data_IF_712241336262
#
_entry.id   IF_712241336262
#
_cell.length_a   1.000
_cell.length_b   1.000
_cell.length_c   1.000
_cell.angle_alpha   90.00
_cell.angle_beta   90.00
_cell.angle_gamma   90.00
#
_symmetry.space_group_name_H-M   'P 1'
#
loop_
_entity.id
_entity.type
_entity.pdbx_description
1 polymer ?
#
# COMPACT_ATOMS: atom_id res chain seq x y z
N UNK A 1 -14.12 -8.97 -2.27
CA UNK A 1 -13.58 -9.25 -3.41
C UNK A 1 -13.72 -8.60 -3.78
N UNK A 2 -12.60 -8.17 -5.15
CA UNK A 2 -12.68 -7.19 -6.02
C UNK A 2 -13.42 -7.48 -7.72
N UNK A 3 -13.77 -7.08 -8.61
CA UNK A 3 -13.89 -6.96 -9.92
C UNK A 3 -12.94 -5.65 -10.24
N UNK A 4 -12.30 -5.22 -10.96
CA UNK A 4 -12.20 -4.13 -12.09
C UNK A 4 -11.95 -4.40 -13.47
N UNK A 5 -12.71 -3.60 -14.01
CA UNK A 5 -12.47 -3.71 -15.74
C UNK A 5 -11.45 -2.24 -16.07
N UNK A 6 -10.57 -1.97 -16.54
CA UNK A 6 -10.07 -0.65 -17.60
C UNK A 6 -10.33 -1.13 -18.86
N UNK A 7 -10.94 -0.23 -19.75
CA UNK A 7 -10.86 -0.15 -21.51
C UNK A 7 -9.90 0.66 -21.48
N UNK A 8 -8.46 0.97 -22.64
CA UNK A 8 -8.10 1.95 -22.96
C UNK A 8 -6.83 2.08 -21.71
N UNK A 9 -6.69 1.03 -21.27
CA UNK A 9 -5.34 1.03 -19.97
C UNK A 9 -4.31 1.09 -20.79
N UNK A 10 -3.39 1.92 -20.27
CA UNK A 10 -1.92 2.37 -20.07
C UNK A 10 -1.27 0.83 -19.95
N UNK A 11 -0.73 0.35 -20.87
CA UNK A 11 0.17 -0.36 -21.24
C UNK A 11 1.35 -0.08 -21.63
N UNK A 12 2.30 -0.76 -20.98
CA UNK A 12 4.43 -0.47 -21.61
C UNK A 12 4.21 -1.56 -22.47
N UNK A 13 4.58 -0.99 -23.42
CA UNK A 13 5.17 -2.51 -24.82
C UNK A 13 6.61 -1.96 -25.48
N UNK A 14 7.12 -3.16 -25.52
CA UNK A 14 8.71 -2.69 -25.93
C UNK A 14 8.29 -3.77 -27.97
N UNK A 15 8.87 -2.96 -29.14
CA UNK A 15 9.35 -3.21 -29.99
C UNK A 15 10.53 -2.95 -30.57
N UNK A 16 10.71 -3.88 -31.76
CA UNK A 16 12.24 -3.75 -32.62
C UNK A 16 12.30 -2.27 -32.94
N UNK A 17 12.63 -1.17 -33.12
CA UNK A 17 12.87 -0.09 -34.17
C UNK A 17 13.10 -0.48 -35.63
N UNK A 18 11.85 -0.39 -36.55
CA UNK A 18 11.96 -0.49 -37.62
C UNK A 18 13.35 -0.15 -38.62
N UNK A 19 13.96 1.13 -38.30
CA UNK A 19 14.33 1.75 -38.79
C UNK A 19 15.89 1.00 -38.32
N UNK A 20 16.05 0.62 -37.19
CA UNK A 20 17.48 0.17 -36.77
C UNK A 20 17.22 -1.27 -35.79
N UNK A 21 17.29 -2.23 -36.81
CA UNK A 21 16.84 -3.62 -36.10
C UNK A 21 17.92 -3.99 -35.34
N UNK A 22 17.51 -4.58 -34.06
CA UNK A 22 18.98 -4.70 -33.03
C UNK A 22 18.21 -3.53 -31.90
N UNK A 23 17.80 -2.12 -32.40
CA UNK A 23 17.33 -1.53 -31.30
C UNK A 23 16.35 -1.54 -30.36
N UNK A 24 16.11 -1.83 -29.20
CA UNK A 24 14.57 -2.46 -28.68
C UNK A 24 14.29 -0.84 -28.32
N UNK A 25 12.58 -0.09 -28.49
CA UNK A 25 12.21 0.71 -28.06
C UNK A 25 11.02 0.43 -26.99
N UNK A 26 11.32 0.99 -25.89
CA UNK A 26 10.08 0.65 -24.65
C UNK A 26 8.86 1.72 -25.13
N UNK A 27 7.70 1.94 -24.70
CA UNK A 27 7.32 3.22 -24.49
C UNK A 27 5.52 2.72 -24.27
N UNK A 28 4.60 3.36 -23.82
CA UNK A 28 2.86 3.59 -23.38
C UNK A 28 2.47 3.92 -24.49
N UNK A 29 1.33 3.33 -24.00
CA UNK A 29 0.20 3.37 -25.08
C UNK A 29 -1.54 2.94 -24.06
N UNK A 30 -2.25 3.93 -24.85
CA UNK A 30 -3.56 3.48 -24.09
C UNK A 30 -4.09 2.57 -24.95
N UNK A 31 -3.33 0.97 -24.83
CA UNK A 31 -3.41 -0.08 -26.21
C UNK A 31 -4.63 -1.40 -25.41
N UNK A 32 -4.56 -1.12 -24.11
CA UNK A 32 -5.23 -2.62 -23.14
C UNK A 32 -6.07 -2.57 -22.81
N UNK A 33 -6.92 -3.88 -22.92
CA UNK A 33 -8.40 -3.84 -21.92
C UNK A 33 -7.96 -4.98 -20.70
N UNK A 34 -8.00 -4.43 -19.71
CA UNK A 34 -7.56 -4.98 -18.78
C UNK A 34 -8.50 -5.54 -17.83
N UNK A 35 -8.68 -6.81 -17.50
CA UNK A 35 -9.87 -7.14 -16.41
C UNK A 35 -8.80 -7.92 -15.55
N UNK A 36 -9.40 -7.63 -13.86
CA UNK A 36 -8.88 -8.44 -12.61
C UNK A 36 -9.74 -8.62 -12.30
N UNK A 37 -9.89 -10.14 -11.09
CA UNK A 37 -10.82 -10.43 -10.21
C UNK A 37 -9.58 -11.06 -9.22
N UNK A 38 -9.85 -10.38 -7.80
CA UNK A 38 -9.31 -10.74 -6.83
C UNK A 38 -9.82 -10.70 -5.53
N UNK A 39 -9.62 -11.62 -4.56
CA UNK A 39 -9.40 -11.64 -3.36
C UNK A 39 -8.96 -11.15 -1.89
N UNK A 40 -9.06 -9.90 -1.18
CA UNK A 40 -8.17 -9.93 0.00
C UNK A 40 -8.91 -10.18 1.18
N UNK A 41 -7.62 -10.24 2.32
CA UNK A 41 -7.68 -11.20 3.54
C UNK A 41 -7.20 -10.25 4.20
N UNK A 42 -7.48 -9.63 4.98
CA UNK A 42 -6.71 -8.51 6.70
C UNK A 42 -6.70 -9.55 7.63
N UNK A 43 -5.91 -9.66 8.36
CA UNK A 43 -5.78 -10.39 9.87
C UNK A 43 -5.29 -9.48 10.89
N UNK A 44 -5.34 -9.35 12.12
CA UNK A 44 -5.05 -8.56 13.25
C UNK A 44 -5.57 -9.24 14.58
N UNK A 45 -4.68 -10.20 15.06
CA UNK A 45 -4.94 -10.77 16.30
C UNK A 45 -3.62 -10.16 17.49
N UNK A 46 -4.16 -10.22 18.19
CA UNK A 46 -3.77 -9.42 19.73
C UNK A 46 -4.35 -10.96 20.44
N UNK A 47 -3.18 -11.89 20.37
CA UNK A 47 -3.56 -12.84 22.25
C UNK A 47 -3.15 -12.46 23.27
N UNK A 48 -2.16 -11.96 23.48
CA UNK A 48 -1.44 -11.19 24.44
C UNK A 48 -1.42 -9.71 24.66
N UNK A 49 -1.63 -8.95 25.51
CA UNK A 49 -1.08 -6.94 25.66
C UNK A 49 0.44 -7.19 24.73
N UNK A 50 1.21 -7.99 24.97
CA UNK A 50 2.70 -8.31 24.84
C UNK A 50 2.89 -8.46 23.72
N UNK A 51 1.96 -9.27 22.60
CA UNK A 51 2.36 -9.77 21.24
C UNK A 51 1.14 -9.29 20.61
N UNK A 52 1.29 -8.77 19.08
CA UNK A 52 0.44 -8.85 18.16
C UNK A 52 1.09 -9.20 16.89
N UNK A 53 0.18 -9.81 16.29
CA UNK A 53 0.24 -10.54 14.44
C UNK A 53 -0.85 -9.51 13.88
N UNK A 54 -0.56 -9.03 12.47
CA UNK A 54 -0.55 -8.95 11.65
C UNK A 54 -0.57 -9.48 10.41
N UNK A 55 -1.54 -9.50 9.51
CA UNK A 55 -1.50 -9.76 8.40
C UNK A 55 -2.54 -9.21 7.06
N UNK A 56 -1.73 -8.63 6.21
CA UNK A 56 -2.50 -8.99 4.75
C UNK A 56 -1.99 -9.22 3.62
N UNK A 57 -3.12 -9.50 2.41
CA UNK A 57 -2.65 -10.80 1.48
C UNK A 57 -4.07 -10.68 0.36
N UNK A 58 -3.38 -10.57 -0.44
CA UNK A 58 -4.53 -10.87 -2.00
C UNK A 58 -4.04 -11.93 -3.12
N UNK A 59 -4.99 -12.04 -3.71
CA UNK A 59 -4.80 -12.68 -5.02
C UNK A 59 -5.42 -12.24 -6.21
N UNK A 60 -4.97 -12.15 -7.22
CA UNK A 60 -5.91 -11.36 -8.03
C UNK A 60 -5.27 -12.14 -9.31
N UNK A 61 -6.43 -12.92 -10.57
CA UNK A 61 -6.24 -13.07 -11.66
C UNK A 61 -6.70 -12.00 -12.66
N UNK A 62 -5.73 -11.51 -13.50
CA UNK A 62 -5.35 -10.67 -14.79
C UNK A 62 -5.54 -10.80 -16.03
N UNK A 63 -6.41 -10.38 -16.74
CA UNK A 63 -6.60 -10.68 -18.47
C UNK A 63 -6.16 -9.61 -18.69
N UNK A 64 -5.07 -9.45 -19.42
CA UNK A 64 -4.83 -8.35 -20.26
C UNK A 64 -4.60 -8.74 -21.77
N UNK A 65 -5.57 -7.71 -22.74
CA UNK A 65 -5.38 -8.40 -24.57
C UNK A 65 -5.37 -6.77 -24.71
N UNK A 66 -5.09 -6.63 -25.83
CA UNK A 66 -4.61 -5.47 -26.81
C UNK A 66 -4.93 -5.91 -28.07
N UNK A 67 -5.75 -4.81 -28.69
CA UNK A 67 -6.22 -5.22 -29.88
C UNK A 67 -5.38 -4.05 -31.05
N UNK A 68 -3.74 -3.73 -30.52
CA UNK A 68 -3.33 -3.19 -31.19
C UNK A 68 -2.53 -4.21 -32.36
N UNK A 69 -2.14 -5.14 -31.56
CA UNK A 69 -1.04 -6.17 -31.64
C UNK A 69 -1.38 -7.34 -31.90
N UNK A 70 -2.76 -7.48 -31.44
CA UNK A 70 -3.06 -9.10 -31.29
C UNK A 70 -2.07 -9.64 -29.68
N UNK A 71 -2.09 -8.96 -29.52
CA UNK A 71 -1.44 -9.60 -27.70
C UNK A 71 -2.55 -9.50 -26.78
N UNK A 72 -2.49 -10.74 -26.15
CA UNK A 72 -3.03 -10.87 -24.70
C UNK A 72 -2.06 -11.58 -23.50
N UNK A 73 -2.33 -11.71 -22.21
CA UNK A 73 -1.66 -12.16 -21.16
C UNK A 73 -2.78 -12.58 -20.62
N UNK A 74 -2.56 -13.65 -19.48
CA UNK A 74 -3.14 -13.60 -18.15
C UNK A 74 -2.72 -14.58 -16.84
N UNK A 75 -3.20 -14.70 -15.91
CA UNK A 75 -2.39 -15.34 -14.65
C UNK A 75 -2.43 -14.37 -13.31
N UNK A 76 -2.39 -15.10 -12.38
CA UNK A 76 -1.98 -14.96 -11.13
C UNK A 76 -1.27 -14.08 -10.74
N UNK A 77 -1.27 -13.11 -9.70
CA UNK A 77 -0.27 -12.03 -9.05
C UNK A 77 -0.86 -12.21 -7.94
N UNK A 78 -0.15 -12.47 -6.21
CA UNK A 78 -0.49 -12.09 -5.06
C UNK A 78 0.48 -11.41 -4.51
N UNK A 79 -0.11 -10.58 -3.39
CA UNK A 79 0.89 -10.08 -2.34
C UNK A 79 0.37 -10.99 -1.04
N UNK A 80 1.43 -10.68 -0.26
CA UNK A 80 1.46 -10.95 1.12
C UNK A 80 2.42 -10.46 1.94
N UNK A 81 1.72 -9.69 2.55
CA UNK A 81 2.36 -8.53 3.64
C UNK A 81 1.86 -9.36 5.34
N UNK A 82 3.02 -9.53 5.74
CA UNK A 82 2.91 -9.97 7.34
C UNK A 82 3.81 -9.32 8.42
N UNK A 83 3.42 -9.06 9.26
CA UNK A 83 4.10 -8.72 10.62
C UNK A 83 3.81 -8.88 11.88
N UNK A 84 4.69 -8.90 13.59
CA UNK A 84 4.77 -9.05 14.38
C UNK A 84 5.16 -8.05 15.59
N UNK A 85 4.81 -7.68 16.46
CA UNK A 85 4.79 -6.79 17.29
C UNK A 85 5.04 -7.06 19.10
N UNK A 86 6.19 -6.74 19.09
CA UNK A 86 6.71 -7.61 20.93
C UNK A 86 7.13 -6.00 21.33
N UNK A 87 5.83 -5.85 22.74
CA UNK A 87 6.05 -5.01 23.55
C UNK A 87 6.25 -5.40 24.68
N UNK A 88 7.31 -5.57 25.17
CA UNK A 88 8.08 -5.74 26.23
C UNK A 88 7.81 -4.18 27.62
N UNK A 89 8.32 -4.72 28.45
CA UNK A 89 8.50 -3.84 29.92
C UNK A 89 9.67 -2.63 29.58
N UNK A 90 9.48 -1.89 29.97
CA UNK A 90 10.23 -0.49 30.02
C UNK A 90 10.07 0.01 28.92
N UNK A 91 9.22 0.48 28.14
CA UNK A 91 8.56 1.09 26.62
C UNK A 91 9.64 0.36 25.69
N UNK A 92 10.04 -1.08 25.58
CA UNK A 92 10.63 -1.55 24.25
C UNK A 92 9.52 -2.40 23.81
N UNK A 93 9.97 -1.94 22.54
CA UNK A 93 9.29 -2.54 21.32
C UNK A 93 10.17 -3.13 19.88
N UNK A 94 9.87 -4.24 19.43
CA UNK A 94 10.53 -5.16 18.73
C UNK A 94 9.35 -5.66 17.76
N UNK A 95 9.34 -5.18 16.45
CA UNK A 95 9.08 -5.35 14.79
C UNK A 95 9.51 -6.47 14.66
N UNK A 96 8.69 -7.37 14.36
CA UNK A 96 9.25 -7.89 12.45
C UNK A 96 8.62 -7.98 11.58
N UNK A 97 8.87 -7.89 10.66
CA UNK A 97 8.29 -7.96 9.38
C UNK A 97 8.60 -8.29 8.26
N UNK A 98 7.37 -8.30 6.91
CA UNK A 98 7.95 -8.80 5.67
C UNK A 98 6.83 -9.12 5.09
N UNK A 99 7.41 -8.97 3.41
CA UNK A 99 6.08 -9.02 2.39
C UNK A 99 6.93 -9.65 1.02
N UNK A 100 5.88 -10.51 0.60
CA UNK A 100 6.12 -11.14 -0.50
C UNK A 100 5.00 -10.42 -1.88
N UNK A 101 5.42 -10.18 -3.15
CA UNK A 101 4.90 -10.10 -3.72
C UNK A 101 5.22 -10.86 -4.99
N UNK A 102 4.42 -11.78 -5.86
CA UNK A 102 4.60 -12.04 -6.88
C UNK A 102 4.81 -11.95 -8.32
N UNK A 103 5.10 -12.57 -9.19
CA UNK A 103 5.18 -11.65 -10.73
C UNK A 103 4.05 -11.20 -11.03
N UNK A 104 4.27 -10.14 -11.43
CA UNK A 104 3.28 -9.33 -11.81
C UNK A 104 2.88 -9.34 -13.26
N UNK A 105 1.95 -10.05 -13.92
CA UNK A 105 1.64 -9.85 -14.85
C UNK A 105 1.28 -8.80 -16.21
N UNK A 106 1.85 -8.71 -17.21
CA UNK A 106 2.49 -7.18 -18.41
C UNK A 106 1.71 -7.76 -19.55
N UNK A 107 1.48 -6.98 -20.87
CA UNK A 107 1.03 -7.57 -21.86
C UNK A 107 1.93 -8.30 -22.31
N UNK A 108 3.01 -8.11 -22.30
CA UNK A 108 4.19 -9.12 -22.81
C UNK A 108 5.22 -9.73 -22.38
N UNK A 109 4.82 -10.24 -21.16
CA UNK A 109 5.74 -10.95 -20.40
C UNK A 109 5.31 -10.56 -18.94
N UNK A 110 6.51 -10.84 -17.72
CA UNK A 110 6.15 -11.25 -16.30
C UNK A 110 6.83 -9.76 -15.75
N UNK A 111 6.95 -9.55 -14.53
CA UNK A 111 7.82 -8.79 -13.50
C UNK A 111 8.62 -9.56 -13.03
N UNK A 112 9.70 -9.78 -12.42
CA UNK A 112 9.86 -10.40 -10.79
C UNK A 112 8.89 -10.19 -10.08
N UNK A 113 8.96 -11.19 -9.08
CA UNK A 113 8.54 -11.14 -7.42
C UNK A 113 9.82 -10.38 -6.89
N UNK A 114 9.11 -9.94 -5.73
CA UNK A 114 9.25 -8.91 -4.88
C UNK A 114 9.46 -9.23 -3.57
N UNK A 115 10.50 -9.00 -2.43
CA UNK A 115 9.89 -9.51 -0.94
C UNK A 115 10.89 -8.75 -0.44
N UNK A 116 10.67 -8.57 1.06
CA UNK A 116 11.63 -7.84 2.02
C UNK A 116 11.29 -8.49 3.09
N UNK A 117 12.17 -7.92 4.15
CA UNK A 117 11.77 -8.59 5.57
C UNK A 117 12.61 -6.99 5.95
N UNK A 118 11.80 -6.97 7.82
CA UNK A 118 12.30 -5.84 8.36
C UNK A 118 12.42 -5.94 9.74
N UNK A 119 13.37 -5.66 10.79
CA UNK A 119 13.61 -5.96 11.92
C UNK A 119 13.57 -4.45 12.46
N UNK A 120 13.06 -4.03 13.85
CA UNK A 120 13.15 -2.92 14.16
C UNK A 120 12.83 -2.71 15.78
N UNK A 121 13.97 -2.23 16.40
CA UNK A 121 13.82 -2.26 17.86
C UNK A 121 13.78 -0.86 18.06
N UNK A 122 12.44 -0.77 19.41
CA UNK A 122 12.17 0.78 19.74
C UNK A 122 12.68 0.67 20.97
N UNK A 123 12.74 2.05 21.71
CA UNK A 123 12.62 2.04 23.00
C UNK A 123 12.39 3.87 23.28
N UNK A 124 11.47 3.47 24.12
CA UNK A 124 10.88 5.36 24.34
C UNK A 124 11.93 5.55 25.65
N UNK A 125 12.02 6.71 25.87
CA UNK A 125 13.27 7.15 27.58
C UNK A 125 12.30 8.53 27.56
N UNK A 126 12.50 9.05 29.25
CA UNK A 126 12.17 10.21 28.96
C UNK A 126 10.69 10.46 29.11
N UNK A 127 9.98 9.27 29.91
CA UNK A 127 8.48 9.14 29.81
C UNK A 127 7.91 9.48 28.31
N UNK A 128 8.40 8.85 27.39
CA UNK A 128 8.06 8.69 25.84
C UNK A 128 8.46 10.65 25.16
N UNK A 129 9.23 11.08 26.08
CA UNK A 129 9.51 12.40 25.10
C UNK A 129 10.83 11.88 24.40
N UNK A 130 11.77 10.94 24.46
CA UNK A 130 12.80 11.06 24.17
C UNK A 130 12.40 9.68 23.23
N UNK A 131 12.40 8.97 21.82
CA UNK A 131 12.52 7.52 21.13
C UNK A 131 13.59 7.70 20.34
N UNK A 132 13.84 6.53 20.60
CA UNK A 132 15.35 5.88 19.47
C UNK A 132 14.69 4.24 19.19
N UNK A 133 14.58 4.55 17.31
CA UNK A 133 15.08 3.26 16.72
C UNK A 133 15.83 2.65 15.80
N UNK A 134 16.25 1.57 16.04
CA UNK A 134 17.50 1.15 15.27
C UNK A 134 16.15 -0.12 13.90
N UNK A 135 16.39 0.05 12.96
CA UNK A 135 15.81 -0.64 11.56
C UNK A 135 16.75 -0.90 10.76
N UNK A 136 16.49 -2.65 10.61
CA UNK A 136 17.53 -3.15 10.14
C UNK A 136 16.39 -3.86 8.88
N UNK A 137 16.62 -3.26 7.29
CA UNK A 137 15.91 -3.79 6.17
C UNK A 137 17.06 -5.00 5.71
N UNK A 138 15.85 -5.96 5.45
CA UNK A 138 16.69 -7.19 4.06
C UNK A 138 17.36 -7.55 5.29
N UNK A 139 17.43 -7.99 6.28
CA UNK A 139 19.01 -8.22 6.94
C UNK A 139 19.96 -9.64 6.50
N UNK A 140 18.70 -10.20 5.50
CA UNK A 140 19.26 -11.97 5.37
C UNK A 140 19.70 -11.90 4.03
N UNK A 141 19.53 -11.11 3.15
CA UNK A 141 20.00 -10.42 1.80
C UNK A 141 21.19 -9.52 1.75
N UNK A 142 21.74 -9.35 0.78
CA UNK A 142 22.48 -7.55 0.31
C UNK A 142 21.70 -6.89 -0.69
N UNK A 143 21.78 -8.29 -1.82
CA UNK A 143 21.13 -7.72 -3.09
C UNK A 143 19.77 -8.86 -3.66
N UNK A 144 19.01 -8.36 -3.88
CA UNK A 144 17.64 -8.87 -5.33
C UNK A 144 18.08 -8.68 -6.53
N UNK A 145 17.89 -9.79 -7.35
CA UNK A 145 17.60 -9.97 -8.49
C UNK A 145 16.16 -9.90 -8.73
N UNK A 146 16.12 -8.48 -9.80
CA UNK A 146 15.06 -8.53 -10.53
C UNK A 146 15.05 -8.88 -11.97
N UNK A 147 14.07 -9.44 -12.73
CA UNK A 147 14.36 -9.73 -13.52
C UNK A 147 12.84 -9.49 -14.47
N UNK A 148 13.03 -8.80 -15.43
CA UNK A 148 11.73 -8.56 -16.43
C UNK A 148 11.98 -9.29 -17.76
N UNK A 149 10.81 -10.04 -17.76
CA UNK A 149 10.56 -10.71 -19.87
C UNK A 149 9.85 -9.80 -20.35
N UNK A 150 9.93 -9.44 -21.39
CA UNK A 150 9.14 -9.16 -22.90
C UNK A 150 9.30 -10.00 -23.38
N UNK A 151 7.96 -9.93 -24.54
CA UNK A 151 8.18 -11.11 -25.84
C UNK A 151 7.25 -10.54 -26.38
N UNK A 152 7.30 -10.77 -28.12
CA UNK A 152 5.95 -10.84 -28.74
C UNK A 152 6.38 -12.24 -30.22
N UNK A 153 6.31 -11.88 -31.11
CA UNK A 153 5.89 -13.19 -32.21
C UNK A 153 7.30 -12.75 -32.99
N UNK A 154 7.83 -11.63 -32.73
CA UNK A 154 9.72 -10.99 -33.61
C UNK A 154 10.61 -10.70 -32.22
N UNK A 155 10.79 -11.01 -30.90
CA UNK A 155 11.80 -10.84 -30.08
C UNK A 155 11.31 -11.71 -28.80
N UNK A 156 12.63 -11.91 -27.93
CA UNK A 156 12.15 -12.39 -26.84
C UNK A 156 13.38 -11.29 -26.16
N UNK A 157 12.95 -10.71 -24.80
CA UNK A 157 14.16 -10.25 -24.03
C UNK A 157 14.06 -10.43 -22.63
N UNK A 158 15.18 -10.79 -21.82
CA UNK A 158 15.33 -10.62 -20.54
C UNK A 158 16.37 -9.61 -19.76
N UNK A 159 15.39 -8.72 -19.40
CA UNK A 159 16.61 -7.82 -18.27
C UNK A 159 16.95 -8.18 -16.93
N UNK A 160 18.21 -8.25 -16.74
CA UNK A 160 18.53 -8.73 -15.22
C UNK A 160 19.27 -7.41 -14.31
N UNK A 161 18.23 -7.19 -13.34
CA UNK A 161 18.86 -5.90 -12.49
C UNK A 161 19.09 -6.42 -11.23
N UNK A 162 20.24 -5.90 -10.57
CA UNK A 162 20.77 -6.44 -9.16
C UNK A 162 20.44 -5.22 -8.51
N UNK A 163 19.68 -5.46 -7.30
CA UNK A 163 19.73 -3.97 -6.11
C UNK A 163 19.90 -4.22 -4.99
N UNK A 164 20.87 -3.56 -4.39
CA UNK A 164 21.18 -3.08 -2.79
C UNK A 164 19.99 -3.03 -2.35
N UNK A 165 19.79 -4.20 -1.51
CA UNK A 165 18.17 -4.06 -0.42
C UNK A 165 18.48 -4.11 0.81
N UNK A 166 19.63 -4.38 1.13
CA UNK A 166 19.97 -4.03 2.68
C UNK A 166 20.36 -2.48 3.34
N UNK A 167 19.20 -2.46 4.25
CA UNK A 167 19.83 -1.10 5.05
C UNK A 167 19.60 -1.22 6.37
N UNK A 168 20.67 -0.49 7.43
CA UNK A 168 20.32 0.02 8.33
C UNK A 168 20.19 1.52 9.02
N UNK A 169 19.48 1.89 9.24
CA UNK A 169 18.33 2.84 9.87
C UNK A 169 18.60 3.47 11.19
N UNK A 170 19.15 4.59 11.92
CA UNK A 170 19.14 5.10 13.19
C UNK A 170 17.81 6.18 12.84
N UNK A 171 17.15 6.31 13.93
CA UNK A 171 16.35 7.33 13.95
C UNK A 171 16.41 7.53 15.43
N UNK A 172 15.99 8.76 15.68
CA UNK A 172 16.03 9.79 17.37
C UNK A 172 15.09 10.55 16.80
N UNK A 173 13.78 10.47 17.79
CA UNK A 173 12.98 11.86 17.85
C UNK A 173 12.77 12.51 19.33
N UNK A 174 12.93 13.56 18.99
CA UNK A 174 12.65 14.29 20.65
C UNK A 174 11.16 14.93 20.62
N UNK A 175 10.22 14.75 21.65
CA UNK A 175 9.05 15.79 21.48
C UNK A 175 9.01 17.03 22.44
N UNK A 176 9.37 17.82 22.55
CA UNK A 176 9.02 19.13 22.84
C UNK A 176 7.82 19.56 23.55
N UNK A 177 7.43 20.13 23.98
CA UNK A 177 6.60 20.89 25.18
C UNK A 177 5.83 19.62 25.29
N UNK A 178 4.57 20.52 25.70
CA UNK A 178 3.14 19.70 26.45
C UNK A 178 2.33 20.24 25.82
N UNK A 179 1.75 19.37 25.11
CA UNK A 179 -0.14 19.28 24.51
C UNK A 179 -0.77 19.61 25.39
N UNK A 180 -0.95 21.12 26.09
CA UNK A 180 -2.53 20.96 27.00
C UNK A 180 -3.27 20.71 25.66
N UNK A 181 -4.07 19.70 25.67
CA UNK A 181 -5.49 19.36 24.69
C UNK A 181 -6.10 20.18 25.99
N UNK A 182 -6.16 20.98 26.31
CA UNK A 182 -7.80 21.72 26.08
C UNK A 182 -8.72 22.23 25.14
N UNK A 183 -9.11 20.53 24.93
CA UNK A 183 -10.15 21.08 24.12
C UNK A 183 -11.25 21.20 24.21
N UNK A 184 -11.61 22.64 24.53
CA UNK A 184 -12.55 23.75 25.46
C UNK A 184 -14.01 22.88 24.33
N UNK A 185 -14.45 22.14 24.41
CA UNK A 185 -15.85 21.52 23.50
C UNK A 185 -16.36 23.09 24.05
N UNK A 186 -16.61 24.18 22.95
CA UNK A 186 -17.54 24.84 22.68
C UNK A 186 -18.92 24.15 22.24
N UNK A 187 -19.67 24.69 23.92
CA UNK A 187 -20.89 24.49 23.59
C UNK A 187 -21.49 25.11 22.35
N UNK A 188 -21.71 24.13 21.04
CA UNK A 188 -22.36 24.75 20.23
C UNK A 188 -24.03 24.76 20.25
N UNK A 189 -24.59 25.52 21.17
CA UNK A 189 -25.89 26.29 21.78
C UNK A 189 -26.17 26.79 20.62
N UNK A 190 -27.03 26.49 19.39
CA UNK A 190 -27.63 27.45 18.70
C UNK A 190 -29.08 28.42 19.88
N UNK A 191 -28.61 28.87 20.01
CA UNK A 191 -29.92 29.80 20.28
C UNK A 191 -30.64 30.51 19.58
N UNK A 192 -31.76 29.89 18.81
CA UNK A 192 -32.18 29.91 18.27
C UNK A 192 -33.41 31.45 18.76
N UNK A 193 -33.12 32.99 18.73
CA UNK A 193 -33.25 34.04 19.20
C UNK A 193 -34.77 34.24 18.49
N UNK A 194 -34.74 33.49 17.30
CA UNK A 194 -35.78 34.63 16.59
C UNK A 194 -37.37 33.93 16.11
N UNK A 195 -37.45 32.99 17.29
CA UNK A 195 -38.95 32.43 17.77
C UNK A 195 -39.49 33.54 18.35
N UNK A 196 -40.06 34.54 17.73
CA UNK A 196 -41.62 35.15 18.05
C UNK A 196 -42.52 34.39 18.88
N UNK A 197 -42.01 34.81 20.41
CA UNK A 197 -43.86 34.21 20.71
C UNK A 197 -44.85 34.83 20.07
N UNK A 198 -45.76 33.96 18.95
CA UNK A 198 -46.82 34.72 18.78
C UNK A 198 -48.19 34.84 20.09
N UNK A 199 -48.18 35.94 20.02
CA UNK A 199 -49.27 36.87 20.96
C UNK A 199 -50.48 35.77 21.66
N UNK A 200 -50.77 35.49 22.47
CA UNK A 200 -51.82 35.81 23.22
C UNK A 200 -53.36 35.73 22.99
N UNK A 201 -54.08 36.43 21.42
CA UNK A 201 -54.97 37.21 20.95
C UNK A 201 -56.25 36.49 22.57
N UNK A 202 -56.87 37.50 23.53
CA UNK A 202 -58.04 37.06 23.87
C UNK A 202 -59.06 36.97 23.45
N UNK A 203 -60.43 36.35 24.06
CA UNK A 203 -61.41 36.24 23.21
C UNK A 203 -62.53 35.86 24.44
N UNK A 204 -62.84 37.28 25.38
CA UNK A 204 -63.98 36.69 26.19
C UNK A 204 -65.54 37.04 25.61
N UNK A 205 -65.85 36.07 25.71
CA UNK A 205 -67.44 36.15 25.35
C UNK A 205 -68.34 35.51 26.52
N UNK A 206 -69.05 36.33 27.23
CA UNK A 206 -70.14 35.90 28.48
C UNK A 206 -71.46 35.44 27.24
N UNK A 207 -71.76 34.01 28.02
CA UNK A 207 -73.22 33.86 28.27
C UNK A 207 -73.11 32.92 28.64
#
# INVERSE_FOLDING_TARGET
ATYTFVNNSIEQYTFIDPKNPGIFQTTYGNIGKKQSTGLFVYANWNPVPLFRIYMNGGVDYTDLKSDMNDMANSGFSGRIFAGTQFNFPMDFRLNLHGGYFSPWIQLQGKRSPFYFTGISVNKDFLKKKLSVQLSFQNPFWKRMKMENTSSDDTFFRRETNYRTMRMLQVSVSYRFGTLKDAIKKVKRGINNDDVKSGGSGGGEQQM
#
